data_IF_158927567289
#
_entry.id   IF_158927567289
#
_cell.length_a   1.000
_cell.length_b   1.000
_cell.length_c   1.000
_cell.angle_alpha   90.00
_cell.angle_beta   90.00
_cell.angle_gamma   90.00
#
_symmetry.space_group_name_H-M   'P 1'
#
loop_
_entity.id
_entity.type
_entity.pdbx_description
1 polymer ?
#
# COMPACT_ATOMS: atom_id res chain seq x y z
N UNK A 1 -0.08 40.35 22.59
CA UNK A 1 -1.49 40.00 22.36
C UNK A 1 -1.79 40.45 20.54
N UNK A 2 -1.06 39.82 19.79
CA UNK A 2 -0.84 39.84 18.49
C UNK A 2 -0.25 38.44 17.52
N UNK A 3 -0.64 37.33 18.19
CA UNK A 3 -0.03 36.48 17.34
C UNK A 3 -1.30 35.50 17.33
N UNK A 4 -2.39 35.29 17.46
CA UNK A 4 -3.57 34.63 17.42
C UNK A 4 -4.47 34.82 16.21
N UNK A 5 -4.13 35.99 15.23
CA UNK A 5 -5.09 36.64 14.32
C UNK A 5 -5.08 35.85 13.26
N UNK A 6 -4.47 34.92 12.86
CA UNK A 6 -4.34 34.62 11.40
C UNK A 6 -3.80 33.29 11.43
N UNK A 7 -4.67 32.29 12.36
CA UNK A 7 -4.97 31.07 12.24
C UNK A 7 -5.97 30.67 11.23
N UNK A 8 -6.41 31.15 10.40
CA UNK A 8 -7.62 30.80 9.34
C UNK A 8 -7.30 30.41 7.83
N UNK A 9 -6.14 30.69 7.66
CA UNK A 9 -5.73 29.67 6.48
C UNK A 9 -6.46 28.20 6.48
N UNK A 10 -7.63 27.99 5.62
CA UNK A 10 -7.96 26.48 5.48
C UNK A 10 -7.04 26.06 4.85
N UNK A 11 -6.35 25.22 5.36
CA UNK A 11 -5.49 24.01 4.49
C UNK A 11 -6.48 22.63 3.73
N UNK A 12 -6.00 22.76 2.81
CA UNK A 12 -7.02 22.43 2.09
C UNK A 12 -6.04 20.75 0.95
N UNK A 13 -6.53 20.24 0.93
CA UNK A 13 -5.81 18.38 0.17
C UNK A 13 -5.15 19.09 -0.93
N UNK A 14 -6.05 20.35 -1.76
CA UNK A 14 -5.69 20.71 -3.18
C UNK A 14 -3.93 21.27 -2.80
N UNK A 15 -4.55 22.30 -1.97
CA UNK A 15 -3.27 23.01 -1.77
C UNK A 15 -1.97 22.03 -1.12
N UNK A 16 -2.43 21.19 -0.40
CA UNK A 16 -0.97 20.03 -0.19
C UNK A 16 -0.53 19.59 -0.94
N UNK A 17 -1.23 19.59 -2.85
CA UNK A 17 -0.71 18.82 -3.79
C UNK A 17 -1.48 17.56 -4.09
N UNK A 18 -2.47 17.63 -3.39
CA UNK A 18 -3.75 16.50 -3.49
C UNK A 18 -4.82 16.85 -4.42
N UNK A 19 -5.09 16.81 -5.01
CA UNK A 19 -6.35 17.15 -5.76
C UNK A 19 -7.27 15.37 -5.88
N UNK A 20 -7.86 15.38 -4.62
CA UNK A 20 -8.81 14.20 -4.83
C UNK A 20 -9.50 14.05 -5.98
N UNK A 21 -10.35 15.30 -6.45
CA UNK A 21 -10.92 14.80 -7.45
C UNK A 21 -10.79 14.58 -8.73
N UNK A 22 -8.77 15.27 -9.12
CA UNK A 22 -8.15 15.14 -10.33
C UNK A 22 -7.73 13.09 -10.21
N UNK A 23 -7.32 13.34 -9.19
CA UNK A 23 -7.08 12.17 -8.40
C UNK A 23 -8.20 10.67 -9.11
N UNK A 24 -9.22 11.35 -8.36
CA UNK A 24 -10.64 9.89 -8.75
C UNK A 24 -10.69 9.96 -10.13
N UNK A 25 -11.05 11.16 -10.88
CA UNK A 25 -11.01 11.03 -12.01
C UNK A 25 -9.73 10.21 -13.21
N UNK A 26 -8.55 10.81 -12.96
CA UNK A 26 -7.37 9.84 -13.21
C UNK A 26 -7.28 8.61 -13.24
N UNK A 27 -7.87 7.63 -11.86
CA UNK A 27 -7.97 6.31 -11.86
C UNK A 27 -8.91 5.63 -12.36
N UNK A 28 -10.48 6.40 -12.54
CA UNK A 28 -11.37 6.25 -13.45
C UNK A 28 -11.08 6.16 -14.91
N UNK A 29 -10.36 7.35 -15.24
CA UNK A 29 -9.96 7.33 -16.83
C UNK A 29 -9.06 5.32 -16.85
N UNK A 30 -8.11 5.04 -16.02
CA UNK A 30 -7.23 4.30 -16.11
C UNK A 30 -8.12 3.04 -16.22
N UNK A 31 -9.07 2.42 -14.75
CA UNK A 31 -9.61 1.92 -14.85
C UNK A 31 -10.48 1.42 -16.64
N UNK A 32 -11.30 2.14 -16.77
CA UNK A 32 -11.88 2.45 -18.01
C UNK A 32 -11.00 1.92 -19.34
N UNK A 33 -9.65 1.75 -19.03
CA UNK A 33 -9.46 1.45 -19.92
C UNK A 33 -8.29 -0.38 -20.09
N UNK A 34 -8.60 -0.62 -18.74
CA UNK A 34 -8.61 -1.64 -18.55
C UNK A 34 -9.98 -3.14 -19.01
N UNK A 35 -9.96 -3.59 -20.02
CA UNK A 35 -10.99 -3.97 -20.64
C UNK A 35 -10.67 -5.41 -20.66
N UNK A 36 -9.45 -5.90 -20.80
CA UNK A 36 -9.38 -7.33 -20.58
C UNK A 36 -9.71 -7.99 -19.58
N UNK A 37 -10.21 -9.36 -19.51
CA UNK A 37 -10.64 -10.19 -18.50
C UNK A 37 -10.03 -11.61 -18.84
N UNK A 38 -9.59 -12.12 -18.05
CA UNK A 38 -9.02 -13.64 -17.90
C UNK A 38 -10.51 -14.24 -18.28
N UNK A 39 -10.10 -15.53 -19.19
CA UNK A 39 -11.26 -16.32 -20.14
C UNK A 39 -10.91 -17.53 -18.92
N UNK A 40 -11.99 -18.19 -18.49
CA UNK A 40 -11.38 -19.37 -17.99
C UNK A 40 -11.69 -19.69 -16.15
N UNK A 41 -11.01 -20.41 -15.81
CA UNK A 41 -10.89 -20.70 -14.30
C UNK A 41 -10.34 -19.44 -14.06
N UNK A 42 -10.40 -19.01 -12.71
CA UNK A 42 -9.74 -17.61 -11.67
C UNK A 42 -10.37 -16.75 -12.04
N UNK A 43 -11.02 -16.65 -12.40
CA UNK A 43 -12.23 -15.11 -13.10
C UNK A 43 -11.83 -14.00 -11.87
N UNK A 44 -11.94 -12.80 -12.30
CA UNK A 44 -12.09 -11.67 -11.30
C UNK A 44 -13.54 -12.11 -10.87
N UNK A 45 -13.67 -11.88 -9.67
CA UNK A 45 -14.95 -11.52 -9.23
C UNK A 45 -15.06 -10.03 -8.88
N UNK A 46 -15.95 -9.77 -9.20
CA UNK A 46 -16.85 -8.00 -8.82
C UNK A 46 -15.98 -7.28 -10.00
N UNK A 47 -15.56 -6.12 -9.22
CA UNK A 47 -15.08 -5.50 -10.62
C UNK A 47 -14.31 -4.26 -9.84
N UNK A 48 -13.57 -3.61 -10.55
CA UNK A 48 -12.21 -2.77 -9.68
C UNK A 48 -12.28 -1.91 -9.18
N UNK A 49 -11.72 -1.42 -7.63
CA UNK A 49 -12.62 -0.48 -7.33
C UNK A 49 -13.03 -0.40 -5.86
N UNK A 50 -12.51 -1.89 -5.17
CA UNK A 50 -12.91 -2.43 -3.83
C UNK A 50 -11.75 -2.27 -2.99
N UNK A 51 -11.68 -1.71 -2.06
CA UNK A 51 -10.38 -2.03 -0.86
C UNK A 51 -9.19 -3.05 -1.23
N UNK A 52 -9.73 -4.73 -2.04
CA UNK A 52 -8.67 -5.49 -2.21
C UNK A 52 -9.32 -6.09 -3.65
N UNK A 53 -8.68 -6.75 -4.28
CA UNK A 53 -9.56 -7.27 -5.98
C UNK A 53 -9.49 -8.89 -5.40
N UNK A 54 -10.85 -9.60 -5.97
CA UNK A 54 -11.33 -11.04 -5.96
C UNK A 54 -11.06 -11.62 -6.58
N UNK A 55 -10.29 -12.55 -6.41
CA UNK A 55 -10.56 -13.96 -7.69
C UNK A 55 -10.59 -14.96 -7.49
N UNK A 56 -11.63 -15.65 -8.50
CA UNK A 56 -12.36 -17.07 -8.15
C UNK A 56 -11.28 -17.78 -8.09
N UNK A 57 -11.39 -18.79 -6.90
CA UNK A 57 -10.71 -19.81 -6.47
C UNK A 57 -11.14 -21.29 -6.03
N UNK A 58 -12.51 -22.00 -6.70
CA UNK A 58 -13.21 -22.69 -6.05
C UNK A 58 -14.47 -22.46 -4.92
N UNK A 59 -14.21 -23.19 -4.02
CA UNK A 59 -14.84 -23.02 -2.64
C UNK A 59 -14.32 -21.76 -2.07
N UNK A 60 -13.56 -21.12 -2.50
CA UNK A 60 -12.49 -19.90 -2.06
C UNK A 60 -11.92 -18.77 -3.10
N UNK A 61 -11.48 -17.63 -1.99
CA UNK A 61 -11.11 -16.82 -3.24
C UNK A 61 -9.91 -16.41 -2.79
N UNK A 62 -9.26 -16.15 -3.71
CA UNK A 62 -7.83 -14.97 -3.75
C UNK A 62 -8.11 -13.95 -3.69
N UNK A 63 -7.31 -13.00 -2.94
CA UNK A 63 -7.47 -11.21 -2.75
C UNK A 63 -6.23 -11.03 -3.23
N UNK A 64 -5.69 -10.33 -3.12
CA UNK A 64 -4.44 -8.86 -3.47
C UNK A 64 -5.03 -7.46 -3.41
N UNK A 65 -4.13 -7.08 -2.48
CA UNK A 65 -4.45 -5.04 -2.43
C UNK A 65 -2.82 -4.81 -2.84
N UNK A 66 -2.36 -3.86 -2.56
CA UNK A 66 -1.13 -3.08 -2.89
C UNK A 66 -1.71 -1.09 -2.33
N UNK A 67 -0.20 -1.05 -1.76
CA UNK A 67 -0.67 0.10 -0.49
C UNK A 67 0.68 0.84 -0.55
N UNK A 68 1.17 1.99 0.09
CA UNK A 68 1.94 2.56 -0.15
C UNK A 68 2.23 3.40 0.92
N UNK A 69 3.77 3.76 1.87
CA UNK A 69 4.08 4.34 3.29
C UNK A 69 3.48 5.76 3.17
N UNK A 70 3.63 6.42 1.77
CA UNK A 70 3.46 7.56 1.26
C UNK A 70 4.53 8.45 1.95
N UNK A 71 4.08 9.86 2.42
CA UNK A 71 4.36 10.75 2.72
C UNK A 71 5.07 10.74 4.21
N UNK A 72 4.33 9.70 4.44
CA UNK A 72 4.92 9.12 6.28
C UNK A 72 6.49 9.13 5.64
N UNK A 73 6.96 8.58 4.89
CA UNK A 73 8.39 8.98 4.86
C UNK A 73 8.88 9.39 4.84
N UNK A 74 8.74 11.16 4.62
CA UNK A 74 9.24 12.36 4.72
C UNK A 74 9.32 12.46 6.24
N UNK A 75 8.74 11.66 7.17
CA UNK A 75 9.22 12.46 8.49
C UNK A 75 9.81 11.07 9.23
N UNK A 76 9.64 9.88 8.75
CA UNK A 76 11.35 9.20 8.89
C UNK A 76 12.45 9.43 8.49
N UNK A 77 12.84 10.11 8.08
CA UNK A 77 13.71 10.46 6.79
C UNK A 77 13.75 12.04 7.55
N UNK A 78 13.37 12.94 8.29
CA UNK A 78 13.47 14.06 8.71
C UNK A 78 14.20 13.42 10.25
N UNK A 79 13.72 12.40 11.30
CA UNK A 79 13.75 11.77 12.13
C UNK A 79 15.16 10.87 12.00
N UNK A 80 15.74 10.46 10.87
CA UNK A 80 16.50 9.53 10.38
C UNK A 80 16.11 8.05 11.29
N UNK A 81 14.82 7.65 11.65
CA UNK A 81 14.38 6.71 11.92
C UNK A 81 13.44 6.01 11.04
N UNK A 82 13.81 4.69 10.79
CA UNK A 82 12.66 3.71 9.12
C UNK A 82 12.34 2.78 10.47
N UNK A 83 12.44 2.60 11.34
CA UNK A 83 12.37 1.03 12.23
C UNK A 83 11.02 0.68 12.23
N UNK A 84 9.82 1.84 11.88
CA UNK A 84 8.63 1.32 11.83
C UNK A 84 7.67 1.59 10.55
N UNK A 85 8.19 1.69 9.89
CA UNK A 85 7.82 2.21 8.32
C UNK A 85 7.31 1.22 7.70
N UNK A 86 8.08 -0.02 8.34
CA UNK A 86 7.76 -1.59 7.81
C UNK A 86 6.43 -1.80 8.36
N UNK A 87 6.31 -2.26 9.24
CA UNK A 87 5.04 -2.07 10.24
C UNK A 87 3.64 -1.28 9.57
N UNK A 88 3.93 -0.03 9.01
CA UNK A 88 3.14 1.07 8.66
C UNK A 88 2.85 0.35 6.97
N UNK A 89 3.44 0.08 6.61
CA UNK A 89 3.70 -0.78 5.36
C UNK A 89 2.87 -1.82 5.25
N UNK A 90 3.31 -2.72 6.27
CA UNK A 90 2.06 -4.05 6.12
C UNK A 90 0.70 -3.54 6.91
N UNK A 91 0.49 -2.87 7.78
CA UNK A 91 -0.45 -2.41 8.26
C UNK A 91 -1.59 -2.07 6.88
N UNK A 92 -1.46 -0.81 6.29
CA UNK A 92 -1.63 -0.59 5.34
C UNK A 92 -2.98 -1.60 4.23
N UNK A 93 -1.75 -2.69 3.95
CA UNK A 93 -2.13 -3.48 2.90
C UNK A 93 -2.88 -4.64 3.94
N UNK A 94 -2.68 -5.00 5.10
CA UNK A 94 -3.37 -5.74 5.49
C UNK A 94 -5.11 -5.34 5.53
N UNK A 95 -4.79 -4.09 6.14
CA UNK A 95 -5.86 -3.22 6.79
C UNK A 95 -7.84 -3.86 5.63
N UNK A 96 -7.21 -3.34 4.63
CA UNK A 96 -7.98 -3.52 3.60
C UNK A 96 -8.21 -4.83 3.01
N UNK A 97 -7.38 -5.95 3.35
CA UNK A 97 -7.61 -7.24 3.53
C UNK A 97 -9.19 -7.76 4.98
N UNK A 98 -8.76 -6.99 5.65
CA UNK A 98 -9.37 -7.05 6.98
C UNK A 98 -10.81 -6.78 7.40
N UNK A 99 -11.11 -5.35 6.37
CA UNK A 99 -12.40 -4.53 6.35
C UNK A 99 -13.20 -5.80 4.96
N UNK A 100 -12.62 -7.12 4.34
CA UNK A 100 -13.51 -7.50 3.65
C UNK A 100 -13.58 -9.45 4.11
N UNK A 101 -13.08 -9.04 5.11
CA UNK A 101 -12.95 -10.61 6.22
C UNK A 101 -12.18 -11.20 5.32
N UNK A 102 -11.26 -11.13 5.05
CA UNK A 102 -10.11 -11.96 4.27
C UNK A 102 -8.61 -11.87 5.10
N UNK A 103 -8.25 -13.37 5.37
CA UNK A 103 -7.28 -13.90 5.90
C UNK A 103 -5.72 -13.05 5.24
N UNK A 104 -5.39 -12.27 5.73
CA UNK A 104 -3.66 -12.21 4.53
C UNK A 104 -2.51 -13.48 4.87
N UNK A 105 -2.04 -13.76 3.99
CA UNK A 105 -1.12 -14.83 3.90
C UNK A 105 -0.14 -14.91 3.64
N UNK A 106 0.17 -14.03 2.81
CA UNK A 106 1.37 -13.54 2.12
C UNK A 106 2.25 -11.87 1.80
N UNK A 107 3.06 -11.70 1.84
CA UNK A 107 3.54 -10.63 1.18
C UNK A 107 4.53 -10.21 0.79
N UNK A 108 4.83 -9.23 -0.62
CA UNK A 108 6.05 -8.64 -1.26
C UNK A 108 6.31 -7.72 -0.82
N UNK A 109 7.15 -6.72 -0.71
CA UNK A 109 7.64 -5.42 -1.02
C UNK A 109 8.38 -5.20 -2.32
N UNK A 110 7.82 -2.99 -1.98
CA UNK A 110 8.63 -2.85 -3.00
C UNK A 110 9.32 -1.66 -3.08
N UNK A 111 10.64 -1.35 -3.11
CA UNK A 111 11.23 -0.69 -2.23
C UNK A 111 11.89 0.18 -3.46
N UNK A 112 11.95 1.75 -3.87
CA UNK A 112 12.19 2.70 -5.02
C UNK A 112 13.27 3.56 -3.62
N UNK A 113 14.46 3.84 -4.32
CA UNK A 113 14.97 4.94 -3.41
C UNK A 113 16.31 5.13 -4.68
N UNK A 114 16.94 6.58 -4.21
CA UNK A 114 17.53 7.17 -5.04
C UNK A 114 18.82 6.38 -4.70
N UNK A 115 19.29 6.03 -3.39
CA UNK A 115 20.06 5.00 -3.67
C UNK A 115 20.06 4.35 -2.04
N UNK A 116 21.20 2.79 -1.94
CA UNK A 116 20.94 1.70 -1.04
C UNK A 116 22.07 2.61 0.06
N UNK A 117 20.99 2.43 1.32
CA UNK A 117 21.98 2.90 3.05
C UNK A 117 21.59 1.98 3.59
N UNK A 118 22.83 0.83 3.37
CA UNK A 118 22.19 -0.30 4.80
C UNK A 118 21.78 -0.50 6.05
N UNK A 119 21.97 0.73 6.41
CA UNK A 119 21.82 1.10 7.58
C UNK A 119 19.65 1.56 7.83
N UNK A 120 19.62 2.03 6.98
CA UNK A 120 17.92 2.22 6.35
C UNK A 120 17.17 0.83 6.07
N UNK A 121 17.57 -0.21 5.22
CA UNK A 121 17.28 -1.18 4.78
C UNK A 121 17.20 -2.20 6.21
N UNK A 122 18.04 -1.92 7.12
CA UNK A 122 18.23 -2.94 8.25
C UNK A 122 16.97 -2.72 9.18
N UNK A 123 16.59 -1.34 9.27
CA UNK A 123 15.58 -0.78 10.11
C UNK A 123 13.82 -1.15 9.23
N UNK A 124 14.06 -0.86 7.92
CA UNK A 124 13.12 -0.88 7.30
C UNK A 124 12.67 -2.37 7.32
N UNK A 125 13.75 -3.51 7.47
CA UNK A 125 13.74 -5.05 7.52
C UNK A 125 13.30 -5.55 8.76
N UNK A 126 13.72 -4.75 10.13
CA UNK A 126 13.30 -5.01 10.92
C UNK A 126 11.69 -4.90 11.47
N UNK A 127 11.33 -3.30 10.61
CA UNK A 127 10.02 -3.16 10.89
C UNK A 127 8.52 -3.82 10.09
N UNK A 128 9.39 -4.49 9.11
CA UNK A 128 8.79 -5.22 7.78
C UNK A 128 8.35 -6.56 8.73
N UNK A 129 9.44 -7.11 9.60
CA UNK A 129 9.69 -8.91 10.17
C UNK A 129 8.63 -8.67 11.32
N UNK A 130 8.27 -7.57 11.82
CA UNK A 130 7.80 -7.04 13.11
C UNK A 130 5.85 -6.93 13.01
N UNK A 131 5.81 -6.51 11.50
CA UNK A 131 4.76 -6.07 10.48
C UNK A 131 4.14 -7.90 10.26
N UNK A 132 4.56 -8.50 9.36
CA UNK A 132 4.73 -9.59 9.50
C UNK A 132 4.21 -10.77 10.46
N UNK A 133 4.86 -10.72 11.75
CA UNK A 133 4.56 -11.11 12.84
C UNK A 133 3.43 -10.56 13.50
N UNK A 134 2.77 -9.48 13.58
CA UNK A 134 1.67 -9.15 14.07
C UNK A 134 0.83 -9.28 13.01
N UNK A 135 0.94 -9.56 11.82
CA UNK A 135 -0.93 -9.88 10.78
C UNK A 135 -0.64 -11.53 10.51
N UNK A 136 0.62 -12.03 11.18
CA UNK A 136 0.98 -13.55 11.02
C UNK A 136 1.26 -14.29 9.65
N UNK A 137 1.99 -13.24 8.40
CA UNK A 137 1.99 -13.97 7.22
C UNK A 137 3.32 -13.82 6.89
N UNK A 138 3.73 -14.42 6.09
CA UNK A 138 4.89 -14.33 5.66
C UNK A 138 5.46 -13.59 3.96
N UNK A 139 6.71 -12.79 4.27
CA UNK A 139 7.41 -12.44 3.33
C UNK A 139 8.40 -13.44 3.01
N UNK A 140 7.32 -13.21 1.03
CA UNK A 140 7.58 -13.95 0.27
C UNK A 140 8.55 -13.81 -0.87
N UNK A 141 8.73 -12.14 -0.60
CA UNK A 141 10.04 -11.88 -1.50
C UNK A 141 9.97 -10.32 -1.59
N UNK A 142 10.17 -9.92 -2.60
CA UNK A 142 10.08 -7.89 -2.35
C UNK A 142 10.70 -7.48 -3.63
N UNK A 143 11.21 -6.50 -4.24
CA UNK A 143 12.26 -5.75 -5.09
C UNK A 143 12.65 -4.58 -4.83
N UNK A 144 14.08 -3.91 -4.80
CA UNK A 144 14.92 -3.54 -4.35
C UNK A 144 14.89 -2.60 -5.66
N UNK A 145 14.68 -1.23 -5.90
CA UNK A 145 15.30 -0.47 -6.91
C UNK A 145 15.88 0.79 -7.04
N UNK A 146 17.15 0.88 -7.48
CA UNK A 146 17.51 2.17 -7.35
C UNK A 146 17.38 3.29 -8.61
N UNK A 147 16.46 3.90 -8.10
CA UNK A 147 15.79 5.20 -9.51
C UNK A 147 16.59 6.76 -9.29
N UNK A 148 17.82 6.57 -9.56
CA UNK A 148 18.60 7.95 -9.45
C UNK A 148 17.59 9.22 -10.43
N UNK A 149 17.62 10.42 -9.67
CA UNK A 149 16.84 10.72 -10.38
C UNK A 149 14.93 10.97 -10.90
N UNK A 150 14.82 9.99 -10.75
CA UNK A 150 13.47 9.06 -10.85
C UNK A 150 12.28 9.68 -9.08
N UNK A 151 12.95 9.21 -7.83
CA UNK A 151 12.76 9.10 -6.88
C UNK A 151 13.55 9.72 -5.89
N UNK A 152 13.35 10.83 -5.38
CA UNK A 152 13.53 11.77 -4.16
C UNK A 152 13.51 11.23 -2.90
N UNK A 153 15.12 10.28 -2.20
CA UNK A 153 14.90 9.68 -0.81
C UNK A 153 14.19 8.05 -1.34
N UNK A 154 13.14 7.30 -0.47
CA UNK A 154 13.04 6.69 -0.70
C UNK A 154 11.72 6.08 -0.83
N UNK A 155 10.66 5.08 -1.34
CA UNK A 155 9.82 5.09 -1.32
C UNK A 155 9.58 3.79 -1.11
N UNK A 156 8.52 3.37 0.01
CA UNK A 156 8.03 1.58 0.27
C UNK A 156 6.67 1.72 -0.35
N UNK A 157 5.98 0.54 -0.57
CA UNK A 157 5.03 -0.11 -0.39
C UNK A 157 4.96 -1.68 -0.71
N UNK A 158 3.48 -2.20 -0.81
CA UNK A 158 3.67 -3.61 -0.44
C UNK A 158 2.23 -4.35 -1.39
N UNK A 159 2.12 -5.64 -1.29
CA UNK A 159 1.29 -6.52 -2.20
C UNK A 159 0.98 -7.20 -1.43
N UNK A 160 -0.14 -7.40 -0.90
CA UNK A 160 -0.78 -8.55 0.31
C UNK A 160 -1.56 -9.25 -1.02
N UNK A 161 -1.19 -10.72 -0.58
CA UNK A 161 -2.10 -11.89 -0.87
C UNK A 161 -3.29 -12.00 0.50
N UNK A 162 -4.24 -12.71 0.19
CA UNK A 162 -5.16 -12.94 1.06
C UNK A 162 -6.05 -14.37 0.84
N UNK A 163 -6.62 -14.91 1.48
CA UNK A 163 -7.44 -16.15 1.19
C UNK A 163 -8.59 -16.08 2.01
N UNK A 164 -9.90 -16.28 1.37
CA UNK A 164 -11.48 -16.60 2.05
C UNK A 164 -12.13 -17.62 1.80
N UNK A 165 -12.99 -18.37 2.58
CA UNK A 165 -14.11 -18.89 2.31
C UNK A 165 -15.25 -18.53 1.17
N UNK A 166 -15.77 -18.42 -0.08
CA UNK A 166 -16.27 -17.49 -0.90
C UNK A 166 -17.76 -17.18 -0.29
N UNK A 167 -17.90 -17.63 0.63
CA UNK A 167 -19.96 -17.15 1.22
C UNK A 167 -19.13 -16.34 3.01
N UNK A 168 -17.39 -15.96 3.09
CA UNK A 168 -17.69 -15.49 4.05
C UNK A 168 -16.91 -14.11 3.81
N UNK A 169 -16.71 -13.83 2.63
CA UNK A 169 -16.22 -12.46 2.22
C UNK A 169 -17.32 -11.32 2.37
N UNK A 170 -17.00 -10.40 3.00
CA UNK A 170 -18.09 -9.25 3.07
C UNK A 170 -17.76 -8.20 2.30
#
# INVERSE_FOLDING_TARGET
TKRLSNMTEKYSYKEAGVDIDLEADGVKTLINMLSYKRSGEHGMLGGVGHFAGLIDFGDKVLSMCTDGVGTKMRVADDLQDWSTVGIDCMAMNVNDMYVMNIEPIAFVDYIATEGINKEQMVQIGVGLNEGARLANLNIVGGETATLKGMVNGLDLAGTCLGVQNRDAVV
#
